data_IF_537319511720
#
_entry.id   IF_537319511720
#
_cell.length_a   1.000
_cell.length_b   1.000
_cell.length_c   1.000
_cell.angle_alpha   90.00
_cell.angle_beta   90.00
_cell.angle_gamma   90.00
#
_symmetry.space_group_name_H-M   'P 1'
#
loop_
_entity.id
_entity.type
_entity.pdbx_description
1 polymer ?
#
# COMPACT_ATOMS: atom_id res chain seq x y z
N UNK A 1 -30.79 -3.42 -9.86
CA UNK A 1 -29.22 -3.58 -9.92
C UNK A 1 -28.94 -2.91 -8.58
N UNK A 2 -28.57 -3.64 -7.82
CA UNK A 2 -27.92 -3.41 -6.47
C UNK A 2 -26.26 -2.82 -6.45
N UNK A 3 -25.88 -1.77 -6.37
CA UNK A 3 -24.73 -1.05 -6.37
C UNK A 3 -24.05 -1.94 -5.87
N UNK A 4 -23.92 -3.03 -5.01
CA UNK A 4 -22.94 -3.91 -4.80
C UNK A 4 -22.68 -4.63 -5.63
N UNK A 5 -23.35 -5.43 -6.24
CA UNK A 5 -23.56 -5.95 -7.51
C UNK A 5 -22.43 -5.35 -8.64
N UNK A 6 -22.81 -4.02 -8.74
CA UNK A 6 -21.59 -3.49 -9.72
C UNK A 6 -20.34 -3.45 -9.48
N UNK A 7 -20.22 -3.33 -8.36
CA UNK A 7 -19.00 -2.76 -7.63
C UNK A 7 -18.28 -4.10 -7.48
N UNK A 8 -18.97 -5.63 -7.52
CA UNK A 8 -17.93 -6.50 -7.34
C UNK A 8 -17.97 -7.21 -8.64
N UNK A 9 -18.83 -6.52 -9.80
CA UNK A 9 -18.73 -6.47 -11.37
C UNK A 9 -17.15 -6.46 -12.06
N UNK A 10 -17.39 -4.88 -11.22
CA UNK A 10 -16.15 -3.78 -11.28
C UNK A 10 -14.53 -4.22 -11.15
N UNK A 11 -14.91 -5.22 -9.95
CA UNK A 11 -13.89 -5.70 -8.79
C UNK A 11 -13.24 -6.92 -10.32
N UNK A 12 -13.95 -7.46 -9.76
CA UNK A 12 -13.83 -8.95 -10.60
C UNK A 12 -13.13 -8.49 -12.48
N UNK A 13 -13.89 -7.55 -12.89
CA UNK A 13 -13.45 -7.12 -14.28
C UNK A 13 -11.74 -6.38 -14.19
N UNK A 14 -11.61 -5.83 -13.34
CA UNK A 14 -10.05 -5.57 -12.98
C UNK A 14 -9.37 -7.08 -12.43
N UNK A 15 -9.93 -7.55 -12.02
CA UNK A 15 -8.99 -9.07 -11.84
C UNK A 15 -8.84 -9.93 -12.98
N UNK A 16 -9.68 -9.85 -13.61
CA UNK A 16 -9.39 -10.80 -14.83
C UNK A 16 -8.88 -10.22 -16.27
N UNK A 17 -8.35 -8.58 -15.95
CA UNK A 17 -7.75 -8.33 -17.40
C UNK A 17 -6.26 -8.48 -16.89
N UNK A 18 -6.19 -8.64 -15.27
CA UNK A 18 -4.61 -9.07 -15.56
C UNK A 18 -3.77 -10.15 -15.69
N UNK A 19 -4.18 -10.88 -15.94
CA UNK A 19 -3.79 -12.33 -16.47
C UNK A 19 -2.64 -13.54 -15.28
N UNK A 20 -3.25 -12.93 -13.66
CA UNK A 20 -2.41 -13.53 -12.55
C UNK A 20 -4.04 -15.08 -12.28
N UNK A 21 -2.78 -15.73 -11.51
CA UNK A 21 -4.41 -17.10 -10.96
C UNK A 21 -4.74 -15.89 -9.81
N UNK A 22 -5.84 -15.89 -9.67
CA UNK A 22 -6.93 -15.58 -8.55
C UNK A 22 -6.93 -16.56 -7.52
N UNK A 23 -6.28 -15.54 -6.48
CA UNK A 23 -6.45 -16.42 -4.82
C UNK A 23 -7.68 -16.06 -4.67
N UNK A 24 -8.27 -16.80 -3.87
CA UNK A 24 -9.11 -16.56 -2.97
C UNK A 24 -8.51 -16.67 -1.50
N UNK A 25 -8.18 -15.37 -1.41
CA UNK A 25 -7.99 -14.70 0.07
C UNK A 25 -9.14 -15.07 1.28
N UNK A 26 -8.87 -15.48 2.25
CA UNK A 26 -9.53 -15.34 3.25
C UNK A 26 -9.51 -14.18 4.39
N UNK A 27 -10.00 -13.39 4.59
CA UNK A 27 -10.16 -12.26 5.67
C UNK A 27 -10.84 -12.88 6.88
N UNK A 28 -9.66 -12.69 8.12
CA UNK A 28 -9.90 -12.46 8.84
C UNK A 28 -10.99 -11.46 9.35
N UNK A 29 -12.28 -10.98 10.42
CA UNK A 29 -13.40 -10.09 10.56
C UNK A 29 -12.56 -9.41 10.88
N UNK A 30 -11.43 -8.75 11.13
CA UNK A 30 -10.75 -7.94 11.48
C UNK A 30 -10.46 -7.03 9.74
N UNK A 31 -9.78 -7.95 8.77
CA UNK A 31 -9.28 -8.06 7.29
C UNK A 31 -10.51 -7.78 6.42
N UNK A 32 -11.81 -7.95 6.44
CA UNK A 32 -12.79 -7.52 6.18
C UNK A 32 -13.34 -6.12 6.47
N UNK A 33 -13.18 -5.76 7.95
CA UNK A 33 -13.19 -4.29 8.29
C UNK A 33 -12.50 -3.48 7.78
N UNK A 34 -11.24 -3.36 7.57
CA UNK A 34 -10.13 -3.16 6.48
C UNK A 34 -10.82 -2.68 5.07
N UNK A 35 -11.44 -3.70 4.70
CA UNK A 35 -11.68 -4.05 2.95
C UNK A 35 -12.31 -3.08 2.88
N UNK A 36 -13.46 -2.92 3.75
CA UNK A 36 -15.14 -1.91 3.88
C UNK A 36 -14.88 -0.81 4.23
N UNK A 37 -13.95 -0.56 5.15
CA UNK A 37 -13.17 1.18 5.39
C UNK A 37 -12.26 1.58 4.42
N UNK A 38 -12.94 2.33 3.54
CA UNK A 38 -11.80 3.01 2.50
C UNK A 38 -11.12 4.09 3.31
N UNK A 39 -10.81 4.01 4.37
CA UNK A 39 -9.86 5.11 5.27
C UNK A 39 -8.39 5.47 4.88
N UNK A 40 -8.31 6.67 4.36
CA UNK A 40 -6.53 6.98 3.92
C UNK A 40 -5.88 6.17 5.14
N UNK A 41 -5.73 6.00 5.95
CA UNK A 41 -5.12 5.74 7.39
C UNK A 41 -5.29 4.40 7.93
N UNK A 42 -4.18 3.25 8.01
CA UNK A 42 -4.91 2.18 8.27
C UNK A 42 -3.60 1.76 9.57
N UNK A 43 -3.48 1.18 10.62
CA UNK A 43 -2.82 0.95 11.50
C UNK A 43 -2.13 1.68 11.98
N UNK A 44 -2.87 2.84 12.37
CA UNK A 44 -2.08 4.13 12.66
C UNK A 44 -0.96 3.76 14.67
N UNK A 45 -1.22 2.56 14.75
CA UNK A 45 -0.87 2.43 16.11
C UNK A 45 0.75 2.57 15.99
N UNK A 46 1.52 2.78 16.96
CA UNK A 46 2.78 2.85 17.17
C UNK A 46 3.66 1.70 17.02
N UNK A 47 4.44 0.84 15.91
CA UNK A 47 4.50 -0.88 15.88
C UNK A 47 5.68 -1.35 16.97
N UNK A 48 5.65 -0.40 17.91
CA UNK A 48 6.32 -1.00 19.86
C UNK A 48 5.65 0.03 20.87
N UNK A 49 4.65 0.09 20.88
CA UNK A 49 3.62 0.84 22.04
C UNK A 49 4.62 1.08 23.16
N UNK A 50 5.71 0.31 23.84
CA UNK A 50 6.46 0.77 25.24
C UNK A 50 7.60 1.75 24.81
N UNK A 51 7.86 2.09 23.64
CA UNK A 51 8.60 2.51 23.18
C UNK A 51 8.20 4.09 22.48
N UNK A 52 7.17 3.88 22.39
CA UNK A 52 5.95 5.16 21.81
C UNK A 52 6.92 6.57 21.98
N UNK A 53 7.00 7.41 20.80
CA UNK A 53 7.31 8.84 20.31
C UNK A 53 6.03 9.94 20.65
N UNK A 54 5.66 11.10 21.02
CA UNK A 54 4.82 11.77 20.69
C UNK A 54 5.30 12.57 19.36
N UNK A 55 6.54 12.74 18.80
CA UNK A 55 6.65 13.42 17.55
C UNK A 55 6.69 12.20 16.69
N UNK A 56 5.93 11.05 15.89
CA UNK A 56 5.92 10.18 15.06
C UNK A 56 4.73 10.79 14.46
N UNK A 57 5.03 10.24 12.80
CA UNK A 57 3.59 11.02 11.63
C UNK A 57 4.10 8.83 11.20
N UNK A 58 2.69 8.52 11.54
CA UNK A 58 3.22 7.32 10.43
C UNK A 58 2.71 7.41 9.01
N UNK A 59 3.52 7.04 7.91
CA UNK A 59 2.97 7.43 6.49
C UNK A 59 2.41 6.07 5.90
N UNK A 60 1.48 5.10 6.69
CA UNK A 60 0.60 4.23 6.20
C UNK A 60 -0.93 5.13 5.43
N UNK A 61 -1.04 3.98 4.30
CA UNK A 61 -2.23 4.41 3.73
C UNK A 61 -1.70 4.69 2.07
N UNK A 62 -2.39 5.54 1.23
CA UNK A 62 -2.34 5.12 0.02
C UNK A 62 -1.05 6.07 -1.39
N UNK A 63 -0.03 5.06 -1.15
CA UNK A 63 0.89 5.15 -2.15
C UNK A 63 0.57 5.00 -3.58
N UNK A 64 1.04 6.14 -4.70
CA UNK A 64 1.20 5.53 -5.69
C UNK A 64 2.15 4.34 -5.98
N UNK A 65 1.91 3.37 -6.98
CA UNK A 65 2.70 2.30 -7.63
C UNK A 65 2.97 2.13 -9.12
N UNK A 66 3.94 1.63 -9.41
CA UNK A 66 4.26 1.14 -10.48
C UNK A 66 4.93 -0.39 -10.69
N UNK A 67 4.54 -1.04 -11.07
CA UNK A 67 5.24 -2.34 -11.88
C UNK A 67 6.29 -2.55 -13.04
N UNK A 68 7.51 -2.83 -13.13
CA UNK A 68 8.23 -2.75 -14.15
C UNK A 68 8.90 -3.42 -14.26
N UNK A 69 9.48 -4.33 -15.38
CA UNK A 69 10.35 -5.52 -16.11
C UNK A 69 11.94 -4.96 -15.98
N UNK A 70 12.41 -3.36 -15.49
CA UNK A 70 13.34 -3.21 -15.16
C UNK A 70 13.76 -1.71 -13.81
N UNK A 71 14.87 -1.67 -13.85
CA UNK A 71 15.28 -1.22 -12.74
C UNK A 71 15.22 0.60 -13.10
N UNK A 72 14.09 1.00 -14.50
CA UNK A 72 14.16 2.21 -14.85
C UNK A 72 13.16 2.89 -13.99
N UNK A 73 13.68 4.31 -13.54
CA UNK A 73 12.40 4.77 -12.81
C UNK A 73 10.98 5.54 -14.09
N UNK A 74 9.98 4.68 -14.00
CA UNK A 74 8.78 5.43 -14.68
C UNK A 74 8.15 6.60 -14.36
N UNK A 75 8.10 7.75 -15.52
CA UNK A 75 6.92 8.46 -14.75
C UNK A 75 5.20 8.47 -14.31
N UNK A 76 5.17 7.37 -15.09
CA UNK A 76 3.67 6.57 -15.02
C UNK A 76 3.57 5.63 -14.10
N UNK A 77 2.62 5.89 -13.21
CA UNK A 77 1.98 5.21 -12.50
C UNK A 77 0.63 4.15 -12.34
N UNK A 78 0.76 2.95 -12.72
CA UNK A 78 -0.23 1.77 -12.59
C UNK A 78 -1.54 2.11 -11.62
N UNK A 79 -1.52 3.09 -9.89
CA UNK A 79 -2.52 2.97 -9.42
C UNK A 79 -2.11 3.69 -8.38
N UNK A 80 -3.07 2.66 -7.08
CA UNK A 80 -2.27 3.49 -5.78
C UNK A 80 -2.05 1.88 -5.38
N UNK A 81 -1.72 2.23 -4.15
CA UNK A 81 -1.42 0.71 -3.42
C UNK A 81 -1.39 1.00 -1.77
N UNK A 82 -2.05 0.52 -1.15
CA UNK A 82 -2.25 0.76 0.33
C UNK A 82 -1.05 0.14 0.79
N UNK A 83 -0.32 0.85 1.65
CA UNK A 83 0.77 0.54 2.24
C UNK A 83 0.50 0.60 4.18
N UNK A 84 0.49 -0.47 5.10
CA UNK A 84 1.41 -1.63 4.72
C UNK A 84 1.30 -2.46 3.73
N UNK A 85 0.55 -2.64 3.01
CA UNK A 85 -0.22 -4.27 2.86
C UNK A 85 0.88 -4.60 1.46
N UNK A 86 1.10 -5.57 1.51
CA UNK A 86 2.12 -6.43 0.16
C UNK A 86 1.17 -6.53 -0.54
N UNK A 87 2.02 -6.09 -2.15
CA UNK A 87 0.74 -5.95 -3.40
C UNK A 87 0.05 -7.48 -3.69
N UNK A 88 0.75 -8.55 -3.00
CA UNK A 88 -0.47 -10.08 -3.41
C UNK A 88 -1.52 -9.58 -2.27
N UNK A 89 -1.82 -8.64 -1.53
CA UNK A 89 -2.91 -9.09 -0.50
C UNK A 89 -3.78 -8.48 -1.10
N UNK A 90 -5.57 -8.95 -1.18
CA UNK A 90 -6.27 -7.98 -1.91
C UNK A 90 -6.21 -6.38 -1.02
N UNK A 91 -6.14 -6.42 -0.15
CA UNK A 91 -5.72 -5.53 1.27
C UNK A 91 -5.32 -4.19 0.87
N UNK A 92 -4.09 -4.68 -0.20
CA UNK A 92 -2.93 -3.67 -1.07
C UNK A 92 -3.78 -2.97 -1.85
N UNK A 93 -5.14 -3.69 -2.46
CA UNK A 93 -5.46 -2.64 -3.88
C UNK A 93 -4.92 -3.37 -4.93
N UNK A 94 -4.09 -4.14 -5.02
CA UNK A 94 -3.35 -4.66 -6.06
C UNK A 94 -3.70 -5.74 -6.65
N UNK A 95 -3.22 -6.89 -5.45
CA UNK A 95 -3.98 -8.49 -5.68
C UNK A 95 -3.10 -9.07 -6.62
N UNK A 96 -1.84 -8.67 -6.66
CA UNK A 96 -0.93 -9.18 -7.71
C UNK A 96 0.40 -9.63 -7.23
N UNK A 97 1.03 -10.71 -6.98
CA UNK A 97 2.04 -11.13 -6.99
C UNK A 97 3.35 -11.38 -8.12
N UNK A 98 4.31 -9.97 -7.65
CA UNK A 98 5.35 -9.99 -8.57
C UNK A 98 6.17 -11.12 -8.92
N UNK A 99 6.88 -11.27 -10.00
CA UNK A 99 7.71 -11.86 -10.78
C UNK A 99 9.37 -11.75 -10.52
N UNK A 100 10.19 -12.28 -10.36
CA UNK A 100 11.49 -12.44 -9.68
C UNK A 100 11.89 -11.03 -10.94
N UNK A 101 11.81 -10.91 -12.03
CA UNK A 101 12.42 -9.72 -12.95
C UNK A 101 11.52 -8.78 -12.77
N UNK A 102 10.46 -8.45 -11.74
CA UNK A 102 9.89 -7.37 -11.80
C UNK A 102 9.91 -6.50 -10.60
N UNK A 103 10.63 -5.29 -10.89
CA UNK A 103 10.24 -3.98 -9.66
C UNK A 103 9.29 -2.99 -9.42
N UNK A 104 8.82 -2.81 -8.14
CA UNK A 104 7.88 -2.30 -7.61
C UNK A 104 8.17 -0.81 -7.34
N UNK A 105 7.53 0.10 -7.92
CA UNK A 105 8.06 0.99 -7.18
C UNK A 105 7.02 1.99 -6.21
N UNK A 106 7.73 2.55 -5.66
CA UNK A 106 6.90 3.63 -4.58
C UNK A 106 6.90 4.61 -4.37
N UNK A 107 5.70 5.89 -4.97
CA UNK A 107 5.65 7.25 -4.30
C UNK A 107 4.42 7.81 -3.56
N UNK A 108 5.15 8.92 -2.25
CA UNK A 108 4.29 9.31 -1.38
C UNK A 108 4.84 10.98 -1.42
N UNK A 109 4.32 11.72 -1.42
CA UNK A 109 4.65 13.32 -1.19
C UNK A 109 4.31 13.20 0.31
N UNK A 110 5.65 13.80 1.12
CA UNK A 110 5.48 14.05 1.94
C UNK A 110 4.92 16.12 2.42
N UNK A 111 3.97 16.22 3.04
CA UNK A 111 3.97 17.49 3.92
C UNK A 111 5.19 17.68 4.99
N UNK A 112 6.64 17.97 4.98
CA UNK A 112 6.71 18.74 6.47
C UNK A 112 6.70 20.01 6.58
N UNK A 113 5.92 19.74 7.93
CA UNK A 113 6.27 21.51 8.50
C UNK A 113 8.00 21.80 8.84
N UNK A 114 8.45 22.76 9.37
CA UNK A 114 9.19 23.72 9.33
C UNK A 114 10.30 22.79 10.40
N UNK A 115 11.03 22.05 10.23
CA UNK A 115 11.86 21.07 11.61
C UNK A 115 12.89 22.33 11.59
N UNK A 116 12.40 22.46 13.45
CA UNK A 116 12.99 23.02 14.39
C UNK A 116 14.51 23.40 14.57
N UNK A 117 15.37 24.55 15.11
CA UNK A 117 16.40 24.52 14.85
C UNK A 117 17.25 23.07 15.63
N UNK A 118 18.12 22.49 15.40
CA UNK A 118 18.68 21.41 15.95
C UNK A 118 17.91 20.29 15.82
N UNK A 119 16.99 20.24 15.93
CA UNK A 119 16.11 18.93 15.09
C UNK A 119 16.71 18.27 13.79
N UNK A 120 16.19 16.91 14.34
CA UNK A 120 16.20 16.54 12.67
C UNK A 120 15.47 15.80 12.45
N UNK A 121 15.06 15.15 11.81
CA UNK A 121 13.85 14.75 10.43
C UNK A 121 14.36 13.36 10.28
N UNK A 122 13.50 12.07 10.81
CA UNK A 122 14.29 10.99 10.45
C UNK A 122 12.87 9.95 9.85
N UNK A 123 13.15 9.56 8.46
CA UNK A 123 12.35 8.22 7.91
C UNK A 123 12.72 6.91 8.23
N UNK A 124 12.16 5.93 8.63
CA UNK A 124 12.23 4.88 9.04
C UNK A 124 11.84 3.86 8.34
N UNK A 125 12.02 3.55 7.53
CA UNK A 125 11.50 1.98 6.82
C UNK A 125 11.44 1.06 7.94
N UNK A 126 10.74 0.62 7.92
CA UNK A 126 10.26 -0.95 8.74
C UNK A 126 10.27 -2.40 8.11
N UNK A 127 10.41 -2.30 7.01
CA UNK A 127 10.82 -3.53 5.56
C UNK A 127 11.13 -2.84 4.52
N UNK A 128 11.88 -3.09 4.01
CA UNK A 128 12.05 -2.71 2.44
C UNK A 128 13.00 -3.70 1.54
N UNK A 129 12.46 -4.47 0.21
CA UNK A 129 13.45 -5.71 -0.20
C UNK A 129 14.31 -4.93 -1.19
N UNK A 130 15.11 -5.78 -0.92
CA UNK A 130 16.43 -5.69 -1.39
C UNK A 130 17.18 -4.09 -1.35
N UNK A 131 16.47 -3.27 -2.35
CA UNK A 131 17.00 -1.61 -2.41
C UNK A 131 15.79 -0.97 -1.80
N UNK A 132 16.21 0.32 -1.21
CA UNK A 132 15.04 1.43 -1.26
C UNK A 132 16.26 3.05 -2.13
#
# INVERSE_FOLDING_TARGET
MKIREMLDTLQLNKILDKGGETHHQLFTPWGERIAQEQTETVLTEYPRPQMARKNYKILNGFWKYAITGDDTRRVLWDGEIRVPFSPETSLSGVNRQLKPDEYLWYERKLEIDRIPAGKRLLLNFGACDERC
#
